data_IF_169524479795
#
_entry.id   IF_169524479795
#
_cell.length_a   1.000
_cell.length_b   1.000
_cell.length_c   1.000
_cell.angle_alpha   90.00
_cell.angle_beta   90.00
_cell.angle_gamma   90.00
#
_symmetry.space_group_name_H-M   'P 1'
#
loop_
_entity.id
_entity.type
_entity.pdbx_description
1 polymer ?
#
# COMPACT_ATOMS: atom_id res chain seq x y z
N UNK A 1 9.45 15.25 14.29
CA UNK A 1 8.54 15.21 15.25
C UNK A 1 7.21 14.22 14.39
N UNK A 2 6.45 13.62 15.33
CA UNK A 2 5.77 12.71 15.31
C UNK A 2 3.96 13.62 14.94
N UNK A 3 3.57 13.43 14.08
CA UNK A 3 1.89 14.21 14.16
C UNK A 3 1.31 12.60 13.60
N UNK A 4 0.14 12.46 14.56
CA UNK A 4 -0.92 11.04 14.65
C UNK A 4 -2.15 12.27 13.30
N UNK A 5 -2.63 11.93 12.23
CA UNK A 5 -3.59 12.04 10.94
C UNK A 5 -4.64 11.00 10.90
N UNK A 6 -5.93 11.39 10.61
CA UNK A 6 -6.65 10.44 9.83
C UNK A 6 -7.01 10.87 8.13
N UNK A 7 -7.19 10.61 7.49
CA UNK A 7 -7.97 10.78 6.27
C UNK A 7 -6.76 10.05 5.04
N UNK A 8 -7.13 10.94 3.91
CA UNK A 8 -6.33 10.00 2.70
C UNK A 8 -4.62 10.68 2.73
N UNK A 9 -4.22 9.42 2.57
CA UNK A 9 -2.28 9.80 2.92
C UNK A 9 -2.12 10.13 1.56
N UNK A 10 -2.41 9.74 0.16
CA UNK A 10 -2.59 10.25 -0.80
C UNK A 10 -2.13 12.06 -1.05
N UNK A 11 -2.90 12.40 -0.31
CA UNK A 11 -3.00 14.13 -0.46
C UNK A 11 -2.11 14.44 1.37
N UNK A 12 -1.22 13.70 1.38
CA UNK A 12 -0.49 14.43 1.87
C UNK A 12 0.53 15.50 1.61
N UNK A 13 0.69 16.39 2.13
CA UNK A 13 2.09 17.76 2.14
C UNK A 13 3.31 16.89 2.42
N UNK A 14 3.31 16.19 2.91
CA UNK A 14 4.55 15.36 3.54
C UNK A 14 5.44 14.89 1.81
N UNK A 15 6.96 15.19 2.01
CA UNK A 15 7.69 14.90 0.40
C UNK A 15 7.82 13.65 -0.01
N UNK A 16 7.57 12.53 1.10
CA UNK A 16 8.12 11.07 0.92
C UNK A 16 6.23 10.28 1.72
N UNK A 17 6.16 9.77 0.74
CA UNK A 17 4.75 8.77 0.61
C UNK A 17 5.58 7.10 0.91
N UNK A 18 4.71 6.22 1.65
CA UNK A 18 5.50 5.06 2.37
C UNK A 18 3.87 4.04 1.50
N UNK A 19 3.92 2.96 0.78
CA UNK A 19 3.31 2.72 -0.27
C UNK A 19 3.28 1.26 0.68
N UNK A 20 2.10 0.54 0.75
CA UNK A 20 2.70 -1.05 1.83
C UNK A 20 2.23 -2.18 0.32
N UNK A 21 3.20 -2.67 0.09
CA UNK A 21 3.08 -3.44 -0.96
C UNK A 21 3.37 -5.18 -0.29
N UNK A 22 3.88 -5.83 -1.81
CA UNK A 22 4.23 -7.50 -1.53
C UNK A 22 5.28 -7.31 -2.27
N UNK A 23 5.91 -8.40 -2.37
CA UNK A 23 7.18 -8.79 -3.24
C UNK A 23 6.54 -9.49 -4.54
N UNK A 24 5.45 -9.25 -4.98
CA UNK A 24 5.14 -10.25 -6.16
C UNK A 24 4.57 -9.20 -7.45
N UNK A 25 4.62 -7.89 -7.15
CA UNK A 25 4.06 -7.08 -8.29
C UNK A 25 2.80 -6.39 -8.13
N UNK A 26 2.11 -7.21 -7.27
CA UNK A 26 0.50 -7.17 -7.38
C UNK A 26 0.30 -5.87 -6.30
N UNK A 27 -0.55 -4.97 -7.23
CA UNK A 27 -1.59 -3.35 -6.27
C UNK A 27 -2.60 -3.85 -6.46
N UNK A 28 -3.53 -4.34 -5.98
CA UNK A 28 -4.65 -4.78 -6.75
C UNK A 28 -5.65 -4.15 -5.78
N UNK A 29 -5.50 -4.06 -4.08
CA UNK A 29 -6.31 -3.72 -3.46
C UNK A 29 -5.78 -2.50 -2.68
N UNK A 30 -6.86 -1.58 -1.36
CA UNK A 30 -6.45 -0.71 -0.52
C UNK A 30 -5.61 0.29 -0.83
N UNK A 31 -5.09 1.10 -0.38
CA UNK A 31 -3.28 2.21 -0.58
C UNK A 31 -2.62 1.57 -1.87
N UNK A 32 -2.23 0.44 -1.73
CA UNK A 32 -1.39 0.36 -2.98
C UNK A 32 -2.16 0.38 -4.23
N UNK A 33 -3.66 0.27 -4.63
CA UNK A 33 -4.12 -0.03 -5.84
C UNK A 33 -4.34 1.16 -6.43
N UNK A 34 -4.75 2.32 -5.24
CA UNK A 34 -4.53 3.91 -5.13
C UNK A 34 -3.34 4.85 -5.81
N UNK A 35 -1.94 3.93 -5.05
CA UNK A 35 -0.92 4.40 -5.36
C UNK A 35 -0.67 4.40 -6.79
N UNK A 36 -1.21 2.79 -7.59
CA UNK A 36 -0.88 2.57 -9.09
C UNK A 36 -1.44 3.16 -9.71
N UNK A 37 -2.96 3.76 -8.97
CA UNK A 37 -3.66 4.66 -10.09
C UNK A 37 -3.48 6.06 -10.49
N UNK A 38 -2.28 6.69 -9.37
CA UNK A 38 -1.92 8.04 -9.36
C UNK A 38 -0.37 8.04 -9.56
N UNK A 39 0.39 7.26 -9.83
CA UNK A 39 1.90 6.82 -10.23
C UNK A 39 1.63 5.45 -11.00
N UNK A 40 1.63 5.77 -12.19
CA UNK A 40 1.90 4.43 -13.04
C UNK A 40 2.89 3.88 -13.38
N UNK A 41 4.25 5.25 -13.57
CA UNK A 41 5.33 4.96 -13.61
C UNK A 41 6.44 3.94 -12.69
N UNK A 42 6.26 4.73 -11.33
CA UNK A 42 6.54 4.04 -10.01
C UNK A 42 6.17 2.54 -10.25
N UNK A 43 4.58 2.26 -10.79
CA UNK A 43 3.84 0.90 -10.45
C UNK A 43 4.45 0.22 -11.94
N UNK A 44 4.79 0.39 -12.81
CA UNK A 44 5.68 -0.06 -13.74
C UNK A 44 7.36 -0.71 -13.21
N UNK A 45 8.13 0.37 -12.73
CA UNK A 45 9.19 -0.14 -12.04
C UNK A 45 9.03 -1.14 -11.08
N UNK A 46 8.48 -0.61 -10.08
CA UNK A 46 7.79 -1.77 -8.60
C UNK A 46 7.85 -2.91 -9.52
N UNK A 47 7.16 -3.01 -10.46
CA UNK A 47 6.79 -4.24 -11.38
C UNK A 47 7.97 -5.05 -11.55
N UNK A 48 9.09 -4.29 -12.02
CA UNK A 48 9.87 -4.52 -12.67
C UNK A 48 10.76 -5.17 -11.53
N UNK A 49 11.03 -4.54 -10.60
CA UNK A 49 11.87 -5.09 -9.84
C UNK A 49 11.39 -6.13 -8.88
N UNK A 50 10.08 -6.62 -8.66
CA UNK A 50 9.72 -7.86 -8.52
C UNK A 50 9.81 -9.16 -9.52
N UNK A 51 9.43 -8.56 -10.33
CA UNK A 51 9.89 -10.07 -11.39
C UNK A 51 11.30 -10.55 -11.57
N UNK A 52 12.32 -9.11 -11.47
CA UNK A 52 13.76 -9.74 -11.12
C UNK A 52 14.18 -10.13 -9.73
N UNK A 53 13.14 -10.32 -8.57
CA UNK A 53 13.30 -10.77 -7.40
C UNK A 53 14.19 -9.56 -6.34
N UNK A 54 14.39 -8.42 -6.69
CA UNK A 54 14.77 -7.91 -6.23
C UNK A 54 14.17 -6.87 -5.36
N UNK A 55 13.24 -7.06 -4.74
CA UNK A 55 12.62 -6.59 -4.08
C UNK A 55 12.10 -7.97 -3.06
N UNK A 56 12.35 -7.88 -1.69
CA UNK A 56 11.90 -8.66 -0.81
C UNK A 56 11.74 -8.32 0.79
N UNK A 57 11.15 -8.91 1.58
CA UNK A 57 10.69 -8.34 2.85
C UNK A 57 12.11 -7.58 3.54
N UNK A 58 11.92 -5.97 4.50
CA UNK A 58 12.96 -5.93 5.30
C UNK A 58 14.03 -4.67 4.14
N UNK A 59 13.78 -4.98 2.59
CA UNK A 59 13.96 -3.68 1.42
C UNK A 59 13.08 -3.04 1.29
N UNK A 60 13.57 -1.92 0.81
CA UNK A 60 12.36 -1.43 -0.07
C UNK A 60 12.67 -0.40 -1.51
N UNK A 61 11.36 -0.55 -2.32
CA UNK A 61 11.71 -0.17 -3.36
C UNK A 61 11.23 1.52 -3.25
N UNK A 62 12.13 2.33 -4.16
CA UNK A 62 12.04 4.01 -3.48
C UNK A 62 11.78 4.28 -5.35
N UNK A 63 11.08 5.36 -5.35
CA UNK A 63 10.78 5.94 -6.82
C UNK A 63 10.40 7.40 -6.44
N UNK A 64 11.04 8.36 -7.20
CA UNK A 64 10.91 9.78 -6.99
C UNK A 64 10.40 10.55 -8.56
N UNK A 65 9.08 10.92 -8.15
CA UNK A 65 8.18 11.17 -9.03
C UNK A 65 8.62 12.85 -9.65
N UNK A 66 9.51 13.43 -9.08
CA UNK A 66 10.40 14.74 -9.07
C UNK A 66 9.25 15.26 -8.14
N UNK A 67 8.36 15.47 -7.56
CA UNK A 67 7.24 16.02 -6.68
C UNK A 67 7.28 15.44 -5.28
N UNK A 68 7.13 14.15 -5.63
CA UNK A 68 7.30 13.45 -4.35
C UNK A 68 7.84 12.22 -4.66
N UNK A 69 8.33 11.44 -3.47
CA UNK A 69 9.45 10.76 -2.96
C UNK A 69 8.32 9.37 -2.37
N UNK A 70 8.06 8.57 -3.68
CA UNK A 70 7.11 6.98 -2.78
C UNK A 70 8.26 6.11 -2.71
N UNK A 71 7.91 5.79 -1.83
CA UNK A 71 8.55 4.22 -0.65
C UNK A 71 7.64 3.09 -0.95
N UNK A 72 7.60 2.23 -1.75
CA UNK A 72 6.93 0.65 -1.31
C UNK A 72 7.91 0.06 -0.96
N UNK A 73 6.85 -0.31 0.31
CA UNK A 73 7.54 -0.83 1.57
C UNK A 73 6.83 -2.18 1.48
N UNK A 74 7.56 -3.41 1.71
CA UNK A 74 6.97 -5.05 1.79
C UNK A 74 6.55 -5.45 3.25
N UNK A 75 5.02 -5.40 2.86
CA UNK A 75 4.28 -5.91 4.37
C UNK A 75 4.43 -7.01 4.32
N UNK A 76 4.26 -7.67 2.74
CA UNK A 76 3.97 -8.94 2.48
C UNK A 76 5.46 -9.56 1.07
N UNK A 77 5.58 -11.32 1.81
CA UNK A 77 6.05 -11.79 1.10
C UNK A 77 5.35 -11.73 -0.64
N UNK A 78 4.14 -12.79 -0.14
CA UNK A 78 3.20 -13.11 -1.18
C UNK A 78 2.17 -12.24 -0.62
N UNK A 79 1.15 -11.94 -1.79
CA UNK A 79 -0.22 -10.89 -2.15
C UNK A 79 -0.99 -11.77 -1.03
N UNK A 80 -0.99 -13.03 -1.20
CA UNK A 80 -2.00 -13.82 -0.63
C UNK A 80 -2.00 -14.10 0.95
N UNK A 81 -0.29 -14.11 1.56
CA UNK A 81 -0.08 -14.06 2.69
C UNK A 81 -0.28 -12.69 3.56
N UNK A 82 -0.15 -13.31 5.03
CA UNK A 82 -0.50 -11.88 5.98
C UNK A 82 0.70 -11.34 5.76
N UNK A 83 0.84 -10.15 6.72
CA UNK A 83 2.00 -9.36 7.03
C UNK A 83 2.57 -9.83 8.43
N UNK A 84 3.23 -9.80 8.41
CA UNK A 84 4.43 -10.28 9.61
C UNK A 84 5.04 -9.26 10.56
N UNK A 85 5.36 -9.62 11.52
CA UNK A 85 6.00 -8.14 12.34
C UNK A 85 7.15 -8.11 11.89
N UNK A 86 8.37 -9.16 11.69
CA UNK A 86 9.34 -8.97 11.29
C UNK A 86 9.69 -8.19 10.23
N UNK A 87 8.92 -8.18 8.84
CA UNK A 87 8.84 -7.49 7.66
C UNK A 87 8.64 -6.13 8.18
N UNK A 88 8.02 -5.68 9.19
CA UNK A 88 7.60 -4.36 9.37
C UNK A 88 9.13 -3.93 10.07
N UNK A 89 9.75 -4.64 10.98
CA UNK A 89 10.84 -4.21 11.98
C UNK A 89 12.05 -4.09 10.90
N UNK A 90 12.30 -5.20 10.09
CA UNK A 90 13.51 -5.13 9.01
C UNK A 90 13.02 -3.82 8.53
N UNK A 91 12.38 -3.93 7.61
CA UNK A 91 11.55 -2.56 6.56
C UNK A 91 11.88 -1.39 7.42
N UNK A 92 11.70 -1.20 8.34
CA UNK A 92 11.87 -0.17 9.36
C UNK A 92 13.03 0.75 9.48
N UNK A 93 13.95 -0.77 9.80
CA UNK A 93 15.18 -0.26 9.84
C UNK A 93 16.04 0.40 8.47
N UNK A 94 15.04 -0.20 7.24
CA UNK A 94 16.15 0.45 5.97
C UNK A 94 15.24 1.50 5.67
N UNK A 95 14.28 1.65 6.36
CA UNK A 95 13.34 2.95 6.04
C UNK A 95 14.46 4.72 6.75
N UNK A 96 15.03 4.32 7.66
CA UNK A 96 16.21 5.14 8.39
C UNK A 96 16.86 4.92 7.43
N UNK A 97 17.54 4.48 6.85
CA UNK A 97 18.54 4.91 5.88
C UNK A 97 18.52 5.22 5.04
N UNK A 98 17.14 5.02 4.14
CA UNK A 98 16.47 5.42 3.14
C UNK A 98 15.84 7.16 3.27
N UNK A 99 15.65 7.21 4.33
CA UNK A 99 15.30 8.81 4.76
C UNK A 99 16.55 9.67 4.81
N UNK A 100 17.67 9.17 5.53
CA UNK A 100 18.89 9.92 6.07
C UNK A 100 19.81 9.73 4.16
N UNK A 101 19.61 8.91 3.69
CA UNK A 101 20.66 8.97 2.49
C UNK A 101 19.66 9.77 1.52
N UNK A 102 18.20 10.20 1.01
CA UNK A 102 18.07 10.76 0.42
C UNK A 102 17.47 12.06 1.05
N UNK A 103 17.84 12.61 2.26
CA UNK A 103 17.78 13.69 2.64
C UNK A 103 15.94 14.38 3.10
N UNK A 104 15.08 13.14 3.25
CA UNK A 104 13.66 13.43 3.82
C UNK A 104 13.76 13.85 4.70
N UNK A 105 13.11 14.89 4.46
CA UNK A 105 12.64 16.06 5.66
C UNK A 105 10.86 15.99 6.39
N UNK A 106 10.32 15.37 5.38
CA UNK A 106 8.91 15.10 5.89
C UNK A 106 8.48 13.51 5.08
N UNK A 107 7.93 12.80 5.80
CA UNK A 107 7.26 11.33 5.23
C UNK A 107 6.09 11.39 6.20
N UNK A 108 4.93 10.40 5.07
CA UNK A 108 3.60 10.02 5.29
C UNK A 108 3.71 8.48 5.97
N UNK A 109 3.51 7.64 6.84
CA UNK A 109 3.44 6.16 7.15
C UNK A 109 2.04 5.94 7.16
N UNK A 110 1.29 4.88 6.29
CA UNK A 110 -0.05 4.37 6.42
C UNK A 110 0.00 3.46 7.76
N UNK A 111 -0.95 2.88 8.37
CA UNK A 111 -1.18 1.43 8.95
C UNK A 111 -0.21 0.18 8.70
N UNK A 112 1.35 0.34 8.58
CA UNK A 112 1.84 -1.16 8.14
C UNK A 112 0.99 -2.33 8.13
N UNK A 113 0.76 -3.26 7.24
CA UNK A 113 0.32 -4.58 7.66
C UNK A 113 -0.82 -4.69 8.55
N UNK A 114 -1.52 -3.30 8.81
CA UNK A 114 -2.71 -3.69 9.83
C UNK A 114 -4.23 -3.77 8.95
N UNK A 115 -4.13 -3.01 7.37
CA UNK A 115 -5.52 -3.31 6.62
C UNK A 115 -5.52 -4.68 6.47
N UNK A 116 -5.60 -5.05 5.14
CA UNK A 116 -5.52 -6.41 4.81
C UNK A 116 -4.28 -7.26 4.93
N UNK A 117 -3.38 -6.78 5.72
CA UNK A 117 -2.00 -7.71 6.39
C UNK A 117 -2.62 -8.54 7.84
N UNK A 118 -3.29 -7.76 8.30
CA UNK A 118 -3.91 -8.48 9.84
C UNK A 118 -3.05 -7.95 11.18
N UNK A 119 -2.14 -7.24 10.80
CA UNK A 119 -1.46 -7.17 12.33
C UNK A 119 -2.05 -6.42 12.93
N UNK A 120 -2.02 -5.96 14.41
CA UNK A 120 -2.81 -5.49 15.45
C UNK A 120 -2.34 -3.86 15.54
N UNK A 121 -3.10 -2.82 15.28
CA UNK A 121 -2.54 -1.64 14.39
C UNK A 121 -1.86 -1.02 15.46
N UNK A 122 -2.08 -1.47 17.18
CA UNK A 122 -1.37 -0.98 18.44
C UNK A 122 -0.26 -1.18 18.19
N UNK A 123 0.06 -2.35 18.00
CA UNK A 123 1.65 -3.34 18.55
C UNK A 123 2.55 -2.68 17.26
N UNK A 124 1.86 -2.52 15.90
CA UNK A 124 2.82 -1.64 14.52
C UNK A 124 3.15 -0.46 15.15
N UNK A 125 1.79 0.34 15.63
CA UNK A 125 2.14 1.87 15.86
C UNK A 125 3.23 2.04 16.80
N UNK A 126 3.34 1.35 18.32
CA UNK A 126 4.73 1.26 19.00
C UNK A 126 5.72 1.08 18.41
N UNK A 127 6.06 0.38 17.81
CA UNK A 127 7.20 -0.38 16.97
C UNK A 127 7.92 0.74 15.60
N UNK A 128 7.06 1.74 15.06
CA UNK A 128 6.84 2.71 14.38
C UNK A 128 7.95 3.78 15.03
N UNK A 129 7.44 4.21 15.90
CA UNK A 129 7.31 5.43 17.34
C UNK A 129 9.01 5.05 17.75
N UNK A 130 8.88 3.87 18.26
CA UNK A 130 9.88 3.22 18.77
C UNK A 130 11.77 3.36 18.04
N UNK A 131 11.51 2.63 16.65
CA UNK A 131 12.01 2.79 15.64
C UNK A 131 12.83 4.00 15.29
N UNK A 132 11.54 4.73 14.94
CA UNK A 132 11.53 6.35 14.24
C UNK A 132 11.95 7.43 15.10
N UNK A 133 12.22 7.38 16.44
CA UNK A 133 11.97 8.35 17.36
C UNK A 133 13.48 9.11 17.46
N UNK A 134 14.21 8.91 17.04
CA UNK A 134 16.02 9.69 16.93
C UNK A 134 15.24 10.34 15.42
N UNK A 135 14.68 9.44 14.70
CA UNK A 135 14.72 10.39 12.95
C UNK A 135 13.80 11.43 13.33
N UNK A 136 12.82 11.35 14.08
CA UNK A 136 11.60 12.37 14.45
C UNK A 136 12.44 13.81 15.44
N UNK A 137 13.70 13.71 15.36
CA UNK A 137 13.87 14.76 15.92
C UNK A 137 14.22 15.92 14.50
N UNK A 138 14.59 15.49 13.81
CA UNK A 138 14.93 16.78 12.13
C UNK A 138 13.98 16.17 10.85
N UNK A 139 12.57 15.16 11.43
CA UNK A 139 12.22 14.63 10.50
C UNK A 139 10.62 14.84 10.87
N UNK A 140 9.76 15.07 10.23
CA UNK A 140 8.18 15.40 10.44
C UNK A 140 7.95 13.99 9.82
N UNK A 141 7.03 13.49 11.00
CA UNK A 141 6.65 11.78 10.73
C UNK A 141 5.37 12.23 11.21
N UNK A 142 4.23 11.85 9.60
CA UNK A 142 2.81 11.64 9.64
C UNK A 142 2.80 10.56 9.74
N UNK A 143 1.98 9.77 11.09
CA UNK A 143 1.32 8.72 10.98
C UNK A 143 0.00 8.82 11.18
N UNK A 144 -0.82 7.66 9.45
CA UNK A 144 -1.67 7.73 9.30
C UNK A 144 -2.94 6.46 10.03
N UNK A 145 -3.48 7.05 10.81
CA UNK A 145 -4.47 6.24 11.79
C UNK A 145 -5.78 5.26 10.41
N UNK A 146 -5.58 4.18 10.86
CA UNK A 146 -6.96 3.16 10.61
C UNK A 146 -8.49 3.79 10.63
N UNK A 147 -8.82 4.61 9.62
CA UNK A 147 -10.10 5.35 10.08
C UNK A 147 -10.89 4.48 10.14
N UNK A 148 -12.19 4.39 11.16
CA UNK A 148 -13.23 3.52 11.27
C UNK A 148 -13.87 3.55 10.88
N UNK A 149 -13.98 4.20 9.64
CA UNK A 149 -15.18 4.34 8.49
C UNK A 149 -14.24 4.51 7.05
N UNK A 150 -13.32 3.35 6.61
CA UNK A 150 -13.28 3.29 5.23
C UNK A 150 -14.44 2.72 4.58
N UNK A 151 -15.70 3.07 4.35
CA UNK A 151 -16.84 3.30 3.82
C UNK A 151 -15.62 3.32 2.61
N UNK A 152 -15.52 1.92 2.14
CA UNK A 152 -15.00 1.66 0.36
C UNK A 152 -16.17 2.71 -0.82
N UNK A 153 -15.98 3.80 -0.91
CA UNK A 153 -16.62 4.60 -1.94
C UNK A 153 -16.36 3.64 -3.00
N UNK A 154 -17.53 2.51 -3.90
CA UNK A 154 -16.77 2.03 -4.42
C UNK A 154 -16.95 3.00 -5.98
N UNK A 155 -15.69 3.19 -6.24
CA UNK A 155 -15.27 3.95 -7.73
C UNK A 155 -15.94 3.46 -8.32
N UNK A 156 -17.30 4.19 -8.98
CA UNK A 156 -17.61 3.73 -10.40
C UNK A 156 -18.19 2.21 -10.48
N UNK A 157 -19.36 1.46 -10.62
CA UNK A 157 -19.66 0.06 -10.73
C UNK A 157 -19.07 -0.25 -12.27
N UNK A 158 -18.22 -1.44 -11.88
CA UNK A 158 -17.56 -1.84 -12.86
C UNK A 158 -18.26 -1.90 -13.98
N UNK A 159 -17.78 -1.30 -15.21
CA UNK A 159 -18.47 -1.47 -16.16
C UNK A 159 -18.23 -2.47 -16.56
N UNK A 160 -19.20 -3.73 -16.64
CA UNK A 160 -19.48 -4.93 -17.16
C UNK A 160 -18.69 -4.72 -18.49
N UNK A 161 -17.67 -5.57 -19.13
CA UNK A 161 -17.09 -5.50 -20.44
C UNK A 161 -18.36 -6.12 -21.35
N UNK A 162 -18.73 -6.04 -22.49
CA UNK A 162 -19.17 -6.42 -23.26
C UNK A 162 -19.30 -7.89 -23.15
N UNK A 163 -18.16 -8.85 -22.76
CA UNK A 163 -18.17 -10.01 -22.96
C UNK A 163 -18.91 -10.55 -21.89
N UNK A 164 -18.37 -10.05 -20.27
CA UNK A 164 -19.18 -10.06 -19.36
C UNK A 164 -21.11 -10.10 -19.13
N UNK A 165 -21.24 -9.28 -19.89
CA UNK A 165 -23.35 -9.11 -20.40
C UNK A 165 -23.73 -9.97 -20.77
N UNK A 166 -22.65 -10.63 -21.88
CA UNK A 166 -23.31 -11.64 -23.12
C UNK A 166 -22.81 -12.77 -22.23
N UNK A 167 -21.81 -13.11 -21.26
CA UNK A 167 -21.76 -14.49 -20.62
C UNK A 167 -22.88 -14.58 -20.09
N UNK A 168 -23.41 -13.16 -18.71
CA UNK A 168 -24.56 -13.56 -17.90
C UNK A 168 -25.93 -13.51 -18.55
N UNK A 169 -26.40 -12.47 -19.69
CA UNK A 169 -27.51 -13.05 -20.86
C UNK A 169 -27.52 -14.51 -20.81
N UNK A 170 -26.28 -15.35 -21.49
CA UNK A 170 -26.58 -16.52 -22.31
C UNK A 170 -26.87 -17.37 -20.65
N UNK A 171 -26.54 -17.32 -19.64
CA UNK A 171 -26.70 -18.13 -18.17
C UNK A 171 -27.94 -17.76 -18.06
N UNK A 172 -28.45 -16.50 -17.89
CA UNK A 172 -29.54 -15.72 -17.24
C UNK A 172 -30.97 -17.25 -18.25
N UNK A 173 -30.40 -16.87 -19.65
CA UNK A 173 -31.07 -17.43 -21.09
C UNK A 173 -31.49 -19.07 -20.79
N UNK A 174 -30.19 -19.48 -20.42
CA UNK A 174 -29.93 -21.39 -20.09
C UNK A 174 -30.55 -22.05 -18.62
N UNK A 175 -30.66 -20.62 -17.63
CA UNK A 175 -31.28 -21.15 -16.19
C UNK A 175 -32.78 -21.03 -16.68
N UNK A 176 -33.39 -20.24 -17.53
CA UNK A 176 -34.76 -19.84 -17.31
C UNK A 176 -35.49 -21.33 -18.50
N UNK A 177 -34.59 -21.85 -19.27
CA UNK A 177 -34.90 -23.15 -20.10
C UNK A 177 -34.75 -24.11 -19.06
N UNK A 178 -34.62 -24.07 -18.25
CA UNK A 178 -34.52 -25.26 -16.93
C UNK A 178 -35.72 -25.33 -16.33
N UNK A 179 -36.30 -24.20 -15.94
CA UNK A 179 -37.67 -24.43 -15.54
C UNK A 179 -38.81 -24.24 -16.22
N UNK A 180 -38.73 -24.62 -17.39
CA UNK A 180 -40.18 -24.87 -18.60
C UNK A 180 -39.73 -26.62 -18.93
N UNK A 181 -39.71 -27.30 -17.54
CA UNK A 181 -40.02 -28.78 -18.43
C UNK A 181 -40.61 -29.13 -17.29
#
# INVERSE_FOLDING_TARGET
MFKFVTGDLLKSNAYALVNTVNCEGYMGKGIAYQFKLQFPEMNKDYVSKCKKNELIPGKLHCYNTGSKFIINFPTKNKWREKSKMEYITSGLDELIKVIKNNNISSIAIPPLGSGNGGLIWTEVKEIIIKKLTDISKNVDIYIYEPSHNQITVATSEPQLSLSALILMNIKFSLSKSKFNK
#
